data_IF_425145521178
#
_entry.id   IF_425145521178
#
_cell.length_a   1.000
_cell.length_b   1.000
_cell.length_c   1.000
_cell.angle_alpha   90.00
_cell.angle_beta   90.00
_cell.angle_gamma   90.00
#
_symmetry.space_group_name_H-M   'P 1'
#
loop_
_entity.id
_entity.type
_entity.pdbx_description
1 polymer ?
#
# COMPACT_ATOMS: atom_id res chain seq x y z
N UNK A 1 -3.07 -13.29 4.68
CA UNK A 1 -2.03 -12.33 4.69
C UNK A 1 -1.84 -11.25 4.48
N UNK A 2 -0.73 -10.55 3.93
CA UNK A 2 -1.33 -9.09 3.90
C UNK A 2 -0.94 -8.26 3.02
N UNK A 3 -1.77 -8.12 1.73
CA UNK A 3 -1.10 -7.52 -0.13
C UNK A 3 -1.06 -6.58 0.00
N UNK A 4 0.21 -6.03 -0.81
CA UNK A 4 -0.16 -4.69 -1.00
C UNK A 4 -0.54 -4.59 -2.78
N UNK A 5 -1.40 -3.54 -2.87
CA UNK A 5 -2.15 -3.46 -4.45
C UNK A 5 -1.60 -1.91 -4.52
N UNK A 6 -0.93 -1.89 -6.27
CA UNK A 6 -1.16 -0.75 -6.90
C UNK A 6 -2.55 -0.26 -7.46
N UNK A 7 -2.21 1.12 -7.07
CA UNK A 7 -3.87 1.53 -7.24
C UNK A 7 -3.55 3.31 -8.07
N UNK A 8 -3.90 3.46 -9.64
CA UNK A 8 -3.83 4.60 -10.20
C UNK A 8 -4.58 5.81 -9.31
N UNK A 9 -5.53 6.01 -8.40
CA UNK A 9 -6.24 6.81 -8.00
C UNK A 9 -5.05 7.58 -6.87
N UNK A 10 -4.52 6.83 -6.44
CA UNK A 10 -3.32 7.31 -5.07
C UNK A 10 -2.30 8.38 -5.97
N UNK A 11 -1.61 9.06 -4.76
CA UNK A 11 -0.66 9.77 -5.55
C UNK A 11 -0.16 10.17 -4.49
N UNK A 12 -0.27 9.46 -2.74
CA UNK A 12 0.45 10.02 -1.87
C UNK A 12 0.47 8.71 -1.46
N UNK A 13 1.57 8.31 -0.06
CA UNK A 13 1.77 7.77 1.19
C UNK A 13 1.47 8.08 2.57
N UNK A 14 0.61 8.90 2.27
CA UNK A 14 0.09 9.85 3.98
C UNK A 14 -0.23 9.00 4.99
N UNK A 15 -0.98 8.02 4.47
CA UNK A 15 -2.05 6.73 5.43
C UNK A 15 -1.47 6.24 5.87
N UNK A 16 -0.03 5.82 5.28
CA UNK A 16 0.82 4.91 6.36
C UNK A 16 1.69 5.52 7.01
N UNK A 17 2.22 6.85 7.21
CA UNK A 17 2.42 7.93 8.22
C UNK A 17 1.96 8.19 9.25
N UNK A 18 0.60 7.56 8.75
CA UNK A 18 -0.17 8.23 10.22
C UNK A 18 -0.69 6.47 10.76
N UNK A 19 -1.12 5.43 10.17
CA UNK A 19 -0.43 4.19 10.69
C UNK A 19 0.22 3.33 9.93
N UNK A 20 0.71 2.67 10.95
CA UNK A 20 1.79 1.79 10.32
C UNK A 20 1.48 0.22 10.72
N UNK A 21 0.93 -0.03 11.77
CA UNK A 21 0.49 -1.48 11.84
C UNK A 21 -0.45 -1.39 11.30
N UNK A 22 -0.24 -3.11 10.46
CA UNK A 22 -1.60 -3.72 9.54
C UNK A 22 -1.49 -5.08 10.34
N UNK A 23 -2.94 -5.54 10.68
CA UNK A 23 -2.64 -6.48 10.60
C UNK A 23 -3.88 -7.48 10.20
N UNK A 24 -3.93 -8.59 9.82
CA UNK A 24 -5.20 -9.48 9.05
C UNK A 24 -5.63 -9.97 9.94
N UNK A 25 -6.87 -10.93 9.90
CA UNK A 25 -7.32 -11.53 10.19
C UNK A 25 -6.47 -12.67 10.54
N UNK A 26 -5.98 -13.61 11.89
CA UNK A 26 -6.01 -14.67 12.43
C UNK A 26 -7.05 -15.68 11.88
N UNK A 27 -6.32 -16.81 11.30
CA UNK A 27 -6.99 -17.86 11.05
C UNK A 27 -7.81 -18.28 12.25
N UNK A 28 -8.71 -19.30 12.05
CA UNK A 28 -10.06 -19.63 13.06
C UNK A 28 -9.11 -20.91 13.97
N UNK A 29 -9.26 -21.29 14.94
CA UNK A 29 -8.87 -22.63 15.76
C UNK A 29 -9.91 -23.71 15.74
N UNK A 30 -8.94 -24.82 15.26
CA UNK A 30 -9.50 -26.17 14.85
C UNK A 30 -10.63 -26.55 15.97
N UNK A 31 -11.77 -27.29 15.71
CA UNK A 31 -12.91 -28.01 16.99
C UNK A 31 -13.24 -29.19 16.79
N UNK A 32 -13.81 -29.44 17.67
CA UNK A 32 -14.76 -30.90 17.75
C UNK A 32 -15.83 -30.66 16.71
N UNK A 33 -16.35 -31.87 16.19
CA UNK A 33 -17.41 -31.95 15.08
C UNK A 33 -16.79 -31.88 14.21
N UNK A 34 -15.73 -32.29 13.72
CA UNK A 34 -14.83 -32.27 12.04
C UNK A 34 -15.14 -30.82 11.62
N UNK A 35 -14.53 -29.42 12.60
CA UNK A 35 -14.62 -28.11 12.18
C UNK A 35 -13.35 -27.83 12.28
N UNK A 36 -12.80 -27.92 11.41
CA UNK A 36 -11.65 -27.03 10.79
C UNK A 36 -11.47 -25.75 10.91
N UNK A 37 -10.69 -24.90 11.53
CA UNK A 37 -10.59 -23.47 11.34
C UNK A 37 -10.62 -22.65 10.21
N UNK A 38 -11.74 -21.87 10.04
CA UNK A 38 -11.41 -21.20 9.12
C UNK A 38 -10.08 -20.26 8.81
N UNK A 39 -9.18 -19.87 7.40
CA UNK A 39 -8.37 -19.23 7.36
C UNK A 39 -8.77 -17.74 7.58
N UNK A 40 -7.76 -17.15 7.81
CA UNK A 40 -7.80 -15.83 8.04
C UNK A 40 -8.24 -14.50 6.59
N UNK A 41 -8.75 -13.85 6.75
CA UNK A 41 -9.14 -12.68 5.46
C UNK A 41 -7.71 -12.18 5.25
N UNK A 42 -7.60 -12.39 3.62
CA UNK A 42 -6.26 -11.45 3.25
C UNK A 42 -6.71 -10.23 3.50
N UNK A 43 -5.70 -8.93 4.01
CA UNK A 43 -5.68 -7.45 4.22
C UNK A 43 -4.79 -6.99 2.84
N UNK A 44 -5.89 -6.25 1.75
CA UNK A 44 -4.94 -5.45 1.01
C UNK A 44 -4.89 -3.86 1.10
N UNK A 45 -3.83 -3.37 1.11
CA UNK A 45 -3.53 -2.18 1.33
C UNK A 45 -2.94 -1.56 -0.52
N UNK A 46 -3.76 -0.33 -0.02
CA UNK A 46 -3.69 0.35 -1.60
C UNK A 46 -2.51 1.26 -1.75
N UNK A 47 -1.57 1.06 -2.49
CA UNK A 47 -0.65 1.78 -2.78
C UNK A 47 -0.48 2.79 -4.04
N UNK A 48 0.24 3.58 -4.06
CA UNK A 48 0.46 4.62 -5.44
C UNK A 48 1.33 3.71 -6.59
N UNK A 49 1.38 3.67 -8.16
CA UNK A 49 2.15 3.11 -8.90
C UNK A 49 3.33 3.85 -8.90
N UNK A 50 4.98 3.22 -8.68
CA UNK A 50 6.31 3.75 -8.60
C UNK A 50 6.32 3.91 -7.06
N UNK A 51 5.53 3.10 -6.19
CA UNK A 51 5.67 2.98 -5.02
C UNK A 51 6.94 1.84 -5.03
N UNK A 52 7.95 1.74 -4.35
CA UNK A 52 9.08 0.67 -3.72
C UNK A 52 8.84 0.06 -2.38
N UNK A 53 8.81 -1.16 -2.60
CA UNK A 53 9.19 -1.84 -1.14
C UNK A 53 10.43 -2.11 -1.00
N UNK A 54 10.93 -1.80 0.09
CA UNK A 54 12.20 -1.93 0.92
C UNK A 54 12.19 -3.05 2.43
N UNK A 55 12.92 -3.67 2.56
CA UNK A 55 13.26 -4.54 3.25
C UNK A 55 13.35 -3.55 5.07
N UNK A 56 13.42 -4.16 6.37
CA UNK A 56 13.61 -3.57 7.27
C UNK A 56 15.40 -2.54 7.09
N UNK A 57 15.97 -3.13 6.78
CA UNK A 57 17.57 -2.61 6.48
C UNK A 57 17.23 -1.19 5.55
N UNK A 58 16.12 -0.86 5.07
CA UNK A 58 15.60 -0.05 4.21
C UNK A 58 16.92 0.11 2.76
N UNK A 59 17.78 -0.79 2.35
CA UNK A 59 19.07 -0.84 1.46
C UNK A 59 18.48 -1.89 0.46
N UNK A 60 17.80 -2.72 0.59
CA UNK A 60 17.29 -4.18 -0.21
C UNK A 60 15.90 -3.72 -0.54
N UNK A 61 15.68 -3.89 -1.92
CA UNK A 61 14.56 -3.82 -2.56
C UNK A 61 13.63 -4.93 -2.56
N UNK A 62 12.30 -5.34 -2.40
CA UNK A 62 11.97 -6.20 -2.22
C UNK A 62 10.83 -6.51 -3.52
N UNK A 63 10.14 -5.20 -3.90
CA UNK A 63 9.52 -4.87 -5.40
C UNK A 63 9.20 -3.60 -5.45
N UNK A 64 8.74 -3.50 -6.61
CA UNK A 64 8.53 -1.78 -7.16
C UNK A 64 7.39 -2.19 -8.05
N UNK A 65 6.31 -1.46 -7.80
CA UNK A 65 5.13 -1.26 -8.61
C UNK A 65 5.16 -0.26 -9.88
N UNK A 66 5.60 -0.92 -11.03
CA UNK A 66 5.44 -0.09 -12.55
C UNK A 66 4.07 0.07 -12.39
N UNK A 67 3.21 -0.77 -12.67
CA UNK A 67 2.01 -1.28 -13.15
C UNK A 67 0.95 -0.87 -12.25
N UNK A 68 -0.72 -0.55 -12.87
CA UNK A 68 -2.06 -0.90 -12.36
C UNK A 68 -1.69 -2.10 -11.66
N UNK A 69 -2.37 -2.36 -10.65
CA UNK A 69 -2.99 -3.72 -10.24
C UNK A 69 -1.55 -4.47 -9.66
N UNK A 70 -0.89 -4.14 -10.29
CA UNK A 70 0.56 -5.23 -9.59
C UNK A 70 0.22 -5.54 -7.88
N UNK A 71 0.69 -6.71 -7.47
CA UNK A 71 0.21 -6.89 -6.20
C UNK A 71 1.50 -8.01 -5.77
N UNK A 72 1.36 -7.69 -4.34
CA UNK A 72 2.63 -7.61 -3.31
C UNK A 72 2.29 -8.39 -2.33
N UNK A 73 3.12 -9.73 -1.99
CA UNK A 73 1.86 -10.43 -0.46
C UNK A 73 3.65 -10.26 0.64
N UNK A 74 3.29 -9.14 1.24
CA UNK A 74 4.16 -8.82 2.19
C UNK A 74 4.41 -9.88 3.03
N UNK A 75 3.50 -10.19 4.22
CA UNK A 75 3.51 -11.33 4.77
C UNK A 75 2.51 -12.00 5.06
N UNK A 76 3.17 -13.37 5.31
CA UNK A 76 1.96 -14.86 4.73
C UNK A 76 1.06 -14.99 5.77
N UNK A 77 -0.07 -15.19 5.69
CA UNK A 77 -1.27 -15.87 7.14
C UNK A 77 -0.86 -16.88 7.58
N UNK A 78 -0.51 -17.05 8.64
CA UNK A 78 -0.66 -18.05 9.64
C UNK A 78 -2.05 -19.25 8.97
N UNK A 79 -1.70 -20.94 9.20
CA UNK A 79 -2.86 -22.01 8.41
C UNK A 79 -4.45 -21.63 9.73
N UNK A 80 -5.29 -21.93 9.09
CA UNK A 80 -6.39 -22.21 10.40
C UNK A 80 -5.88 -23.39 10.98
N UNK A 81 -6.41 -23.79 12.50
CA UNK A 81 -6.03 -25.09 12.95
C UNK A 81 -6.92 -26.19 12.35
N UNK A 82 -6.02 -27.52 12.66
CA UNK A 82 -6.58 -29.07 12.38
C UNK A 82 -8.10 -28.87 13.15
N UNK A 83 -9.52 -29.41 12.60
CA UNK A 83 -10.27 -30.09 13.32
C UNK A 83 -10.14 -31.41 13.63
N UNK A 84 -10.65 -32.07 14.98
CA UNK A 84 -10.55 -33.20 15.88
C UNK A 84 -10.68 -34.60 14.24
N UNK A 85 -11.15 -34.96 13.64
CA UNK A 85 -11.10 -35.52 12.16
C UNK A 85 -9.75 -35.92 11.73
N UNK A 86 -9.04 -35.49 11.85
CA UNK A 86 -7.95 -35.03 11.31
C UNK A 86 -6.72 -35.83 12.57
N UNK A 87 -6.97 -36.23 13.35
CA UNK A 87 -6.54 -36.66 14.74
C UNK A 87 -6.92 -38.21 14.59
N UNK A 88 -7.73 -38.79 13.80
CA UNK A 88 -8.46 -39.74 13.97
C UNK A 88 -7.53 -41.32 13.26
N UNK A 89 -7.63 -42.22 14.14
CA UNK A 89 -6.99 -43.31 13.84
C UNK A 89 -7.45 -44.33 14.37
N UNK A 90 -7.10 -45.75 14.05
CA UNK A 90 -7.27 -47.04 14.06
C UNK A 90 -7.77 -47.52 15.50
N UNK A 91 -6.66 -46.92 16.45
CA UNK A 91 -7.02 -47.02 18.07
C UNK A 91 -7.91 -45.90 18.79
N UNK A 92 -7.78 -45.31 17.80
CA UNK A 92 -8.77 -43.56 18.27
C UNK A 92 -9.77 -42.97 17.28
N UNK A 93 -10.82 -43.45 18.04
CA UNK A 93 -11.95 -43.50 16.55
C UNK A 93 -12.57 -42.04 16.67
N UNK A 94 -12.46 -41.54 18.15
CA UNK A 94 -13.73 -40.17 17.96
C UNK A 94 -12.74 -39.57 18.98
N UNK A 95 -11.53 -38.46 18.17
CA UNK A 95 -10.52 -38.00 18.85
C UNK A 95 -10.95 -36.31 19.61
N UNK A 96 -10.75 -36.35 20.99
CA UNK A 96 -10.86 -34.59 21.28
C UNK A 96 -9.67 -34.30 20.79
N UNK A 97 -8.18 -33.82 20.11
CA UNK A 97 -7.62 -33.04 19.87
C UNK A 97 -7.58 -32.59 18.82
N UNK A 98 -7.46 -31.45 18.60
CA UNK A 98 -7.77 -30.19 17.54
C UNK A 98 -6.28 -29.52 17.62
N UNK A 99 -5.55 -28.43 16.65
CA UNK A 99 -4.68 -27.84 16.69
C UNK A 99 -5.45 -26.12 16.62
N UNK A 100 -4.57 -25.52 17.32
CA UNK A 100 -4.38 -23.99 17.49
C UNK A 100 -4.13 -23.42 16.16
N UNK A 101 -4.90 -22.47 15.33
CA UNK A 101 -4.38 -21.75 14.21
C UNK A 101 -2.63 -21.08 14.28
N UNK A 102 -2.31 -21.21 13.80
CA UNK A 102 -0.68 -20.98 13.26
C UNK A 102 -0.57 -19.09 13.31
N UNK A 103 0.72 -18.64 13.87
CA UNK A 103 1.25 -17.43 13.71
C UNK A 103 1.26 -17.08 12.18
N UNK A 104 0.87 -16.09 11.53
CA UNK A 104 1.41 -15.59 10.00
C UNK A 104 3.08 -14.78 10.68
N UNK A 105 3.31 -14.72 9.44
CA UNK A 105 4.56 -13.83 9.17
C UNK A 105 4.20 -12.56 9.81
N UNK A 106 5.12 -11.81 10.28
CA UNK A 106 5.35 -10.38 11.14
C UNK A 106 6.86 -9.26 10.40
N UNK A 107 6.74 -8.64 9.41
CA UNK A 107 7.96 -7.91 8.99
C UNK A 107 7.57 -6.39 8.92
N UNK A 108 8.44 -5.72 9.26
CA UNK A 108 8.75 -4.11 8.80
C UNK A 108 9.02 -3.58 7.80
N UNK A 109 8.55 -2.97 6.87
CA UNK A 109 9.17 -2.50 5.75
C UNK A 109 8.81 -1.09 5.62
N UNK A 110 9.70 -0.94 4.29
CA UNK A 110 10.23 0.95 4.38
C UNK A 110 9.00 0.78 2.44
N UNK A 111 7.83 1.79 2.84
CA UNK A 111 7.77 2.16 1.50
C UNK A 111 7.93 3.46 1.35
N UNK A 112 8.44 3.57 0.21
CA UNK A 112 9.48 4.75 -1.14
C UNK A 112 8.38 5.05 -2.25
N UNK A 113 8.04 6.11 -2.45
CA UNK A 113 7.17 6.73 -3.38
C UNK A 113 8.22 7.28 -3.96
N UNK A 114 8.25 6.44 -5.76
CA UNK A 114 9.00 7.38 -6.74
C UNK A 114 8.31 8.56 -7.54
N UNK A 115 7.87 9.85 -7.32
CA UNK A 115 7.29 10.94 -7.40
C UNK A 115 7.96 10.97 -9.12
N UNK A 116 7.83 10.63 -9.88
CA UNK A 116 7.84 11.31 -11.82
C UNK A 116 7.08 12.52 -11.93
N UNK A 117 7.95 13.45 -12.34
CA UNK A 117 7.97 14.89 -12.50
C UNK A 117 6.98 14.80 -14.00
N UNK A 118 6.30 15.34 -14.27
CA UNK A 118 6.04 15.37 -15.69
C UNK A 118 6.97 16.70 -16.37
N UNK A 119 6.92 17.25 -15.48
CA UNK A 119 7.95 18.57 -16.45
C UNK A 119 8.89 19.04 -15.13
N UNK A 120 10.21 19.57 -15.47
CA UNK A 120 11.17 19.85 -14.82
C UNK A 120 11.32 21.67 -15.00
N UNK A 121 11.73 22.43 -13.92
CA UNK A 121 12.12 24.13 -14.33
C UNK A 121 13.23 23.89 -13.96
N UNK A 122 14.35 24.09 -14.78
CA UNK A 122 16.08 24.10 -15.37
C UNK A 122 15.94 25.49 -15.08
N UNK A 123 17.22 26.41 -14.28
CA UNK A 123 17.24 27.49 -14.81
C UNK A 123 18.65 28.12 -13.28
N UNK A 124 19.22 29.25 -13.48
CA UNK A 124 20.30 30.22 -12.89
C UNK A 124 19.31 30.39 -11.69
N UNK A 125 20.32 30.36 -10.20
CA UNK A 125 19.34 31.27 -9.15
C UNK A 125 18.60 32.66 -9.45
N UNK A 126 17.40 32.51 -8.80
CA UNK A 126 16.85 34.18 -9.09
C UNK A 126 16.35 34.37 -10.64
N UNK A 127 16.16 33.05 -11.42
CA UNK A 127 15.30 33.30 -12.41
C UNK A 127 14.01 33.04 -12.24
N UNK A 128 13.36 32.79 -11.07
CA UNK A 128 11.81 33.36 -11.07
C UNK A 128 11.17 31.69 -10.98
N UNK A 129 11.98 30.74 -11.11
CA UNK A 129 11.27 29.46 -10.62
C UNK A 129 10.37 29.28 -10.13
N UNK A 130 10.17 29.50 -8.82
CA UNK A 130 9.43 29.52 -7.54
C UNK A 130 8.56 30.41 -7.68
N UNK A 131 8.53 31.65 -8.17
CA UNK A 131 7.39 32.57 -8.38
C UNK A 131 6.67 31.97 -9.89
N UNK A 132 7.22 31.32 -10.25
CA UNK A 132 6.60 30.69 -12.19
C UNK A 132 5.51 29.33 -11.22
N UNK A 133 5.86 28.48 -10.75
CA UNK A 133 5.71 27.33 -9.71
C UNK A 133 4.44 27.81 -8.72
N UNK A 134 5.00 28.78 -8.48
CA UNK A 134 3.34 29.38 -7.18
C UNK A 134 2.20 29.73 -7.69
N UNK A 135 2.84 30.54 -9.06
CA UNK A 135 1.38 30.87 -10.31
C UNK A 135 0.67 30.08 -10.74
N UNK A 136 1.64 28.77 -11.13
CA UNK A 136 0.58 27.74 -11.87
C UNK A 136 0.04 26.93 -11.16
N UNK A 137 0.53 26.72 -9.48
CA UNK A 137 0.26 25.83 -8.97
C UNK A 137 -1.23 26.41 -7.64
N UNK A 138 -2.16 25.71 -7.56
CA UNK A 138 -3.14 26.24 -6.69
C UNK A 138 -2.70 26.20 -4.85
N UNK A 139 -1.63 24.61 -4.89
CA UNK A 139 -1.06 24.38 -3.74
C UNK A 139 -0.03 24.81 -3.37
N UNK A 140 0.38 25.23 -2.12
CA UNK A 140 2.19 25.47 -1.27
C UNK A 140 2.25 24.17 -1.56
N UNK A 141 3.80 25.01 -2.91
CA UNK A 141 4.65 23.64 -3.25
C UNK A 141 5.19 23.18 -2.01
N UNK A 142 5.29 21.76 -2.05
CA UNK A 142 6.11 21.04 -0.65
C UNK A 142 7.41 20.57 -1.33
N UNK A 143 8.31 20.96 -0.16
CA UNK A 143 9.47 20.62 -0.05
C UNK A 143 9.82 19.19 0.09
N UNK A 144 10.32 18.88 -0.88
CA UNK A 144 10.69 17.36 -0.91
C UNK A 144 12.07 16.87 -0.48
N UNK A 145 12.91 16.24 -0.12
CA UNK A 145 13.98 15.92 0.15
C UNK A 145 14.17 14.61 -0.83
N UNK A 146 15.15 15.12 -1.27
CA UNK A 146 15.82 13.98 -2.74
C UNK A 146 17.18 13.13 -2.60
N UNK A 147 17.89 12.45 -2.09
CA UNK A 147 18.86 11.50 -2.13
C UNK A 147 20.07 12.11 -2.63
N UNK A 148 19.77 12.60 -3.88
CA UNK A 148 20.54 13.03 -4.91
C UNK A 148 20.75 14.66 -5.30
N UNK A 149 19.92 15.08 -4.69
CA UNK A 149 20.40 16.53 -4.92
C UNK A 149 20.73 17.72 -3.67
N UNK A 150 21.63 18.46 -3.99
CA UNK A 150 21.86 18.98 -2.96
C UNK A 150 20.90 20.40 -2.52
N UNK A 151 19.76 20.46 -3.36
CA UNK A 151 18.97 21.47 -3.29
C UNK A 151 17.63 20.57 -3.14
N UNK A 152 16.74 20.70 -2.15
CA UNK A 152 15.55 20.69 -2.39
C UNK A 152 14.67 20.87 -3.11
N UNK A 153 13.88 20.17 -4.15
CA UNK A 153 13.16 20.90 -4.90
C UNK A 153 11.77 21.03 -4.75
N UNK A 154 11.00 21.94 -5.77
CA UNK A 154 10.06 22.55 -4.95
C UNK A 154 8.90 21.63 -5.70
N UNK A 155 7.96 20.70 -5.20
CA UNK A 155 6.81 20.52 -5.75
C UNK A 155 5.53 21.23 -6.23
N UNK A 156 4.95 21.20 -7.09
CA UNK A 156 3.51 21.89 -7.30
C UNK A 156 3.15 20.75 -8.62
N UNK A 157 1.21 20.69 -8.06
CA UNK A 157 0.72 20.15 -8.88
C UNK A 157 -0.20 20.94 -9.35
N UNK A 158 -0.23 21.38 -11.02
CA UNK A 158 -0.88 21.69 -11.86
C UNK A 158 -1.95 21.24 -12.00
N UNK A 159 -2.98 22.17 -11.38
CA UNK A 159 -4.44 21.34 -12.03
C UNK A 159 -5.32 22.08 -12.67
N UNK A 160 -4.29 21.61 -13.70
CA UNK A 160 -5.26 22.07 -15.59
C UNK A 160 -6.03 20.90 -15.62
N UNK A 161 -6.19 19.51 -14.92
CA UNK A 161 -6.58 18.41 -15.83
C UNK A 161 -8.08 17.91 -14.27
N UNK A 162 -8.33 19.08 -13.40
CA UNK A 162 -8.91 18.83 -12.41
C UNK A 162 -10.48 20.00 -12.64
N UNK A 163 -10.27 20.68 -13.07
CA UNK A 163 -11.40 21.25 -12.94
C UNK A 163 -12.43 21.49 -13.96
N UNK A 164 -13.58 21.01 -14.35
CA UNK A 164 -14.65 20.77 -15.26
C UNK A 164 -14.88 21.68 -16.27
N UNK A 165 -14.67 21.79 -17.18
CA UNK A 165 -14.71 23.11 -18.13
C UNK A 165 -15.86 24.12 -17.86
N UNK A 166 -16.02 24.99 -18.20
CA UNK A 166 -17.67 26.02 -18.01
C UNK A 166 -18.50 25.65 -19.29
N UNK A 167 -18.19 24.29 -19.91
CA UNK A 167 -19.15 24.00 -20.97
C UNK A 167 -19.79 22.64 -20.67
N UNK A 168 -19.06 21.70 -19.82
CA UNK A 168 -19.77 20.84 -19.50
C UNK A 168 -20.70 21.35 -18.07
N UNK A 169 -20.94 22.31 -17.84
CA UNK A 169 -22.39 22.76 -17.28
C UNK A 169 -23.43 22.93 -18.00
N UNK A 170 -23.64 22.41 -18.87
CA UNK A 170 -25.09 22.02 -19.57
C UNK A 170 -26.44 21.57 -18.93
N UNK A 171 -26.95 22.57 -18.25
CA UNK A 171 -28.30 21.86 -17.36
C UNK A 171 -28.79 21.43 -18.36
N UNK A 172 -29.58 20.34 -18.32
CA UNK A 172 -30.74 19.69 -18.92
C UNK A 172 -31.93 20.70 -18.74
N UNK A 173 -32.31 20.35 -20.31
CA UNK A 173 -33.41 21.83 -20.21
C UNK A 173 -34.48 20.95 -20.31
N UNK A 174 -35.46 21.16 -19.26
CA UNK A 174 -37.01 20.55 -19.21
C UNK A 174 -37.83 20.72 -20.26
#
# INVERSE_FOLDING_TARGET
SVVLKSERNLNTLIDYRYQQHFKAKRGGDGKGKNQTGRGGKDLFLSVPIGTQIFEEDNKTLLFDFKKEKDEFTVAVGGRGGFGNTRFKSSTNRAPRKFTKGMKGEEFWIWLQLKTIADIGIIGLPNAGKSSLLASITSANPKIANYKFTTINPNLGVCPLYTSPSPRDLSTPRM
#
